data_IF_263451244682
#
_entry.id   IF_263451244682
#
_cell.length_a   1.000
_cell.length_b   1.000
_cell.length_c   1.000
_cell.angle_alpha   90.00
_cell.angle_beta   90.00
_cell.angle_gamma   90.00
#
_symmetry.space_group_name_H-M   'P 1'
#
loop_
_entity.id
_entity.type
_entity.pdbx_description
1 polymer ?
#
# COMPACT_ATOMS: atom_id res chain seq x y z
N UNK A 1 -12.40 -19.88 79.93
CA UNK A 1 -12.98 -18.80 80.44
C UNK A 1 -11.77 -17.86 80.00
N UNK A 2 -12.21 -17.32 78.73
CA UNK A 2 -11.15 -15.96 78.34
C UNK A 2 -11.97 -15.35 76.87
N UNK A 3 -12.41 -14.48 77.19
CA UNK A 3 -11.92 -12.88 75.81
C UNK A 3 -13.28 -13.26 74.69
N UNK A 4 -14.24 -12.12 74.41
CA UNK A 4 -14.35 -11.21 74.09
C UNK A 4 -15.01 -11.59 72.58
N UNK A 5 -16.52 -11.27 72.44
CA UNK A 5 -16.71 -10.73 71.62
C UNK A 5 -17.38 -9.58 71.43
N UNK A 6 -16.87 -8.58 69.94
CA UNK A 6 -17.20 -7.19 70.16
C UNK A 6 -18.72 -7.01 69.30
N UNK A 7 -18.79 -5.58 69.79
CA UNK A 7 -20.05 -5.34 68.69
C UNK A 7 -20.71 -5.43 68.12
N UNK A 8 -22.27 -5.44 67.87
CA UNK A 8 -23.25 -5.14 66.81
C UNK A 8 -23.24 -4.02 66.02
N UNK A 9 -22.42 -3.97 64.88
CA UNK A 9 -23.25 -2.70 64.31
C UNK A 9 -23.56 -3.75 62.73
N UNK A 10 -24.77 -3.21 62.53
CA UNK A 10 -26.04 -3.40 61.66
C UNK A 10 -25.34 -2.57 60.10
N UNK A 11 -25.00 -2.60 59.13
CA UNK A 11 -25.43 -1.56 57.90
C UNK A 11 -26.47 -1.89 57.63
N UNK A 12 -26.95 -0.93 56.62
CA UNK A 12 -28.55 -0.85 56.14
C UNK A 12 -28.23 -1.33 54.55
N UNK A 13 -29.23 -2.41 54.44
CA UNK A 13 -28.68 -3.13 52.77
C UNK A 13 -29.49 -1.97 52.00
N UNK A 14 -29.01 -1.68 50.92
CA UNK A 14 -29.36 -0.98 49.74
C UNK A 14 -28.12 -1.06 49.17
N UNK A 15 -27.94 -2.26 48.32
CA UNK A 15 -27.03 -2.33 46.72
C UNK A 15 -27.52 -2.13 45.97
N UNK A 16 -27.90 -1.33 45.16
CA UNK A 16 -28.17 -1.18 43.85
C UNK A 16 -27.30 -2.61 42.90
N UNK A 17 -27.99 -3.75 42.49
CA UNK A 17 -27.26 -4.58 41.87
C UNK A 17 -27.39 -3.69 40.18
N UNK A 18 -25.89 -3.55 39.75
CA UNK A 18 -25.62 -3.21 38.41
C UNK A 18 -25.95 -4.49 37.72
N UNK A 19 -27.24 -4.27 36.95
CA UNK A 19 -26.87 -5.86 36.09
C UNK A 19 -26.47 -5.38 34.67
N UNK A 20 -24.93 -6.80 34.96
CA UNK A 20 -24.16 -6.09 33.77
C UNK A 20 -24.71 -6.81 32.29
N UNK A 21 -24.38 -5.89 31.45
CA UNK A 21 -25.04 -6.26 30.15
C UNK A 21 -24.58 -7.79 29.74
N UNK A 22 -26.09 -8.69 29.26
CA UNK A 22 -25.40 -10.28 28.64
C UNK A 22 -24.72 -9.60 27.54
N UNK A 23 -24.05 -10.48 27.84
CA UNK A 23 -22.92 -10.95 26.99
C UNK A 23 -23.36 -11.62 26.00
N UNK A 24 -23.53 -10.78 24.40
CA UNK A 24 -24.46 -11.59 23.32
C UNK A 24 -23.17 -12.44 22.41
N UNK A 25 -23.23 -13.62 22.27
CA UNK A 25 -22.72 -14.53 21.55
C UNK A 25 -22.95 -14.27 19.61
N UNK A 26 -21.71 -14.47 19.12
CA UNK A 26 -21.82 -14.08 17.79
C UNK A 26 -23.17 -14.54 17.17
N UNK A 27 -23.70 -15.77 18.06
CA UNK A 27 -24.43 -16.53 17.01
C UNK A 27 -26.44 -16.28 17.75
N UNK A 28 -26.25 -15.39 18.45
CA UNK A 28 -27.12 -14.66 19.06
C UNK A 28 -27.86 -13.33 18.55
N UNK A 29 -26.73 -12.81 17.54
CA UNK A 29 -27.34 -11.85 16.77
C UNK A 29 -28.31 -11.75 15.23
N UNK A 30 -29.08 -11.46 15.34
CA UNK A 30 -30.49 -11.98 14.21
C UNK A 30 -29.90 -10.33 13.13
N UNK A 31 -28.93 -10.30 12.76
CA UNK A 31 -28.67 -9.27 12.19
C UNK A 31 -27.46 -9.38 11.35
N UNK A 32 -26.91 -11.02 11.54
CA UNK A 32 -26.08 -11.50 10.11
C UNK A 32 -27.12 -11.42 8.85
N UNK A 33 -26.85 -10.85 8.07
CA UNK A 33 -27.56 -11.30 6.87
C UNK A 33 -26.49 -12.52 7.01
N UNK A 34 -27.22 -13.34 5.86
CA UNK A 34 -26.45 -14.83 5.64
C UNK A 34 -25.63 -14.50 4.94
N UNK A 35 -24.39 -14.66 4.95
CA UNK A 35 -23.24 -14.35 4.14
C UNK A 35 -23.74 -15.75 3.42
N UNK A 36 -23.59 -15.20 2.22
CA UNK A 36 -23.63 -16.73 0.92
C UNK A 36 -22.44 -16.38 0.75
N UNK A 37 -21.44 -17.65 0.38
CA UNK A 37 -20.20 -18.42 -0.35
C UNK A 37 -20.25 -17.49 -1.71
N UNK A 38 -21.68 -17.73 -1.98
CA UNK A 38 -21.61 -16.99 -3.99
C UNK A 38 -21.35 -15.84 -3.77
N UNK A 39 -21.38 -14.68 -2.37
CA UNK A 39 -21.13 -13.06 -2.68
C UNK A 39 -19.30 -13.03 -2.52
N UNK A 40 -18.77 -14.05 -1.84
CA UNK A 40 -17.44 -13.96 -2.28
C UNK A 40 -16.80 -14.82 -3.13
N UNK A 41 -17.43 -15.65 -3.99
CA UNK A 41 -16.22 -16.83 -4.67
C UNK A 41 -17.61 -16.39 -6.33
N UNK A 42 -16.46 -16.08 -7.31
CA UNK A 42 -16.81 -16.18 -8.58
C UNK A 42 -16.48 -17.48 -9.14
N UNK A 43 -17.05 -18.16 -9.74
CA UNK A 43 -16.90 -19.48 -9.92
C UNK A 43 -17.22 -19.87 -11.82
N UNK A 44 -16.73 -20.35 -12.28
CA UNK A 44 -17.16 -20.88 -13.74
C UNK A 44 -17.96 -19.69 -14.31
N UNK A 45 -17.64 -18.42 -14.71
CA UNK A 45 -17.62 -17.56 -14.92
C UNK A 45 -17.94 -17.06 -16.80
N UNK A 46 -18.55 -16.67 -17.46
CA UNK A 46 -18.23 -16.52 -19.15
C UNK A 46 -19.06 -15.57 -19.54
N UNK A 47 -17.98 -14.59 -20.22
CA UNK A 47 -18.57 -13.50 -21.36
C UNK A 47 -19.14 -12.53 -19.78
N UNK A 48 -18.89 -11.83 -18.78
CA UNK A 48 -19.15 -11.53 -17.77
C UNK A 48 -18.60 -10.12 -17.15
N UNK A 49 -19.35 -9.06 -16.87
CA UNK A 49 -19.28 -8.25 -15.83
C UNK A 49 -19.47 -8.37 -15.11
N UNK A 50 -18.96 -8.02 -13.90
CA UNK A 50 -19.01 -8.62 -12.44
C UNK A 50 -18.71 -7.10 -11.39
N UNK A 51 -19.57 -6.93 -10.53
CA UNK A 51 -19.04 -5.79 -9.84
C UNK A 51 -19.32 -5.89 -8.35
N UNK A 52 -18.57 -5.70 -7.03
CA UNK A 52 -18.71 -5.43 -5.93
C UNK A 52 -18.05 -4.08 -5.37
N UNK A 53 -19.43 -3.62 -4.82
CA UNK A 53 -18.86 -2.18 -4.22
C UNK A 53 -19.14 -1.70 -3.25
N UNK A 54 -17.90 -0.75 -2.31
CA UNK A 54 -17.63 -0.14 -1.26
C UNK A 54 -18.29 -0.90 0.00
N UNK A 55 -18.03 -2.00 0.71
CA UNK A 55 -19.02 -2.56 1.66
C UNK A 55 -19.36 -3.87 1.47
N UNK A 56 -19.24 -4.17 0.20
CA UNK A 56 -19.80 -5.59 0.09
C UNK A 56 -19.26 -6.60 0.36
N UNK A 57 -17.71 -6.74 0.26
CA UNK A 57 -16.48 -7.68 0.85
C UNK A 57 -16.44 -7.23 2.13
N UNK A 58 -16.40 -6.61 3.06
CA UNK A 58 -15.73 -6.25 4.32
C UNK A 58 -14.28 -6.85 4.35
N UNK A 59 -13.75 -7.03 3.79
CA UNK A 59 -12.27 -7.46 4.41
C UNK A 59 -12.77 -9.01 4.90
N UNK A 60 -13.18 -9.51 4.21
CA UNK A 60 -13.47 -11.15 3.61
C UNK A 60 -12.59 -11.79 2.66
N UNK A 61 -12.25 -12.74 2.68
CA UNK A 61 -11.52 -13.47 1.41
C UNK A 61 -12.33 -13.37 0.39
N UNK A 62 -11.88 -13.41 -1.03
CA UNK A 62 -12.65 -13.54 -2.27
C UNK A 62 -11.66 -14.22 -3.20
N UNK A 63 -12.98 -15.21 -3.91
CA UNK A 63 -12.34 -15.94 -4.67
C UNK A 63 -12.63 -15.80 -6.25
N UNK A 64 -11.76 -15.61 -7.30
CA UNK A 64 -12.17 -16.04 -8.83
C UNK A 64 -11.51 -17.14 -9.06
N UNK A 65 -12.27 -17.72 -10.27
CA UNK A 65 -11.90 -19.08 -10.11
C UNK A 65 -12.21 -19.93 -11.56
N UNK A 66 -11.60 -20.14 -12.49
CA UNK A 66 -12.41 -20.77 -13.59
C UNK A 66 -13.38 -19.67 -14.57
N UNK A 67 -12.87 -18.63 -14.84
CA UNK A 67 -13.40 -17.88 -15.50
C UNK A 67 -12.72 -17.00 -16.75
N UNK A 68 -13.46 -17.10 -18.00
CA UNK A 68 -13.44 -17.01 -18.96
C UNK A 68 -13.66 -15.67 -19.57
N UNK A 69 -12.78 -14.33 -20.29
CA UNK A 69 -13.27 -13.29 -20.74
C UNK A 69 -14.22 -12.14 -19.89
N UNK A 70 -14.16 -12.35 -18.70
CA UNK A 70 -14.46 -11.98 -17.75
C UNK A 70 -13.86 -10.59 -17.28
N UNK A 71 -14.78 -9.62 -17.27
CA UNK A 71 -14.39 -8.26 -15.89
C UNK A 71 -15.20 -7.90 -15.01
N UNK A 72 -13.96 -8.10 -14.07
CA UNK A 72 -13.80 -8.24 -12.63
C UNK A 72 -13.95 -6.49 -11.73
N UNK A 73 -14.65 -6.15 -11.26
CA UNK A 73 -14.65 -4.95 -10.02
C UNK A 73 -14.51 -5.20 -8.79
N UNK A 74 -13.75 -4.97 -7.59
CA UNK A 74 -14.10 -5.15 -6.66
C UNK A 74 -13.60 -3.97 -5.57
N UNK A 75 -14.81 -3.07 -5.72
CA UNK A 75 -14.51 -1.70 -4.86
C UNK A 75 -14.58 -1.68 -3.59
N UNK A 76 -13.58 -2.99 -3.04
CA UNK A 76 -13.50 -2.73 -1.03
C UNK A 76 -12.19 -3.34 -0.97
N UNK A 77 -11.99 -3.24 0.34
CA UNK A 77 -11.22 -4.45 0.97
C UNK A 77 -11.30 -5.42 1.52
N UNK A 78 -10.34 -6.30 1.19
CA UNK A 78 -10.31 -7.28 1.16
C UNK A 78 -9.41 -8.38 2.49
N UNK A 79 -9.52 -9.62 2.46
CA UNK A 79 -8.68 -10.31 3.24
C UNK A 79 -7.41 -10.91 2.78
N UNK A 80 -7.48 -12.00 1.84
CA UNK A 80 -6.83 -12.61 1.30
C UNK A 80 -7.98 -12.50 -0.56
N UNK A 81 -6.71 -12.64 -1.66
CA UNK A 81 -7.68 -12.94 -3.10
C UNK A 81 -7.05 -14.36 -2.92
N UNK A 82 -7.49 -15.24 -3.86
CA UNK A 82 -7.17 -16.45 -4.93
C UNK A 82 -7.68 -15.97 -6.65
N UNK A 83 -7.11 -15.96 -7.38
CA UNK A 83 -7.13 -15.89 -8.61
C UNK A 83 -6.83 -17.01 -9.48
N UNK A 84 -7.48 -18.32 -10.07
CA UNK A 84 -7.50 -19.15 -10.23
C UNK A 84 -7.73 -19.87 -11.63
N UNK A 85 -7.11 -20.53 -12.86
CA UNK A 85 -8.25 -20.76 -14.23
C UNK A 85 -8.37 -20.02 -14.56
N UNK A 86 -8.22 -18.32 -14.64
CA UNK A 86 -8.35 -17.43 -15.06
C UNK A 86 -7.84 -17.01 -16.72
N UNK A 87 -8.79 -17.09 -17.80
CA UNK A 87 -8.38 -17.06 -19.44
C UNK A 87 -9.55 -15.24 -19.55
N UNK A 88 -8.15 -15.00 -20.31
CA UNK A 88 -8.93 -13.81 -21.28
C UNK A 88 -9.67 -12.28 -19.99
N UNK A 89 -9.27 -12.72 -18.86
CA UNK A 89 -9.90 -11.67 -17.41
C UNK A 89 -9.32 -10.32 -17.75
N UNK A 90 -9.89 -9.40 -17.05
CA UNK A 90 -9.92 -7.85 -16.56
C UNK A 90 -10.38 -7.58 -15.33
N UNK A 91 -9.63 -7.28 -14.44
CA UNK A 91 -9.43 -7.94 -13.21
C UNK A 91 -9.12 -6.63 -12.11
N UNK A 92 -10.33 -5.74 -11.53
CA UNK A 92 -9.64 -4.47 -10.55
C UNK A 92 -10.15 -5.42 -9.05
N UNK A 93 -9.16 -5.27 -7.80
CA UNK A 93 -8.99 -5.72 -6.31
C UNK A 93 -8.50 -4.33 -5.55
N UNK A 94 -9.27 -4.02 -4.78
CA UNK A 94 -9.09 -2.97 -3.84
C UNK A 94 -8.12 -3.71 -2.79
N UNK A 95 -7.83 -2.77 -2.02
CA UNK A 95 -6.79 -2.73 -1.10
C UNK A 95 -7.40 -4.46 -0.56
N UNK A 96 -5.91 -5.40 -0.14
CA UNK A 96 -6.06 -6.76 0.05
C UNK A 96 -4.86 -6.79 1.03
N UNK A 97 -5.63 -6.72 2.39
CA UNK A 97 -4.59 -6.80 3.59
C UNK A 97 -3.68 -8.06 3.68
N UNK A 98 -3.94 -9.22 3.34
CA UNK A 98 -3.04 -10.36 3.42
C UNK A 98 -2.12 -10.40 1.85
N UNK A 99 -2.54 -11.56 0.92
CA UNK A 99 -1.43 -12.14 -0.46
C UNK A 99 -2.98 -11.95 -0.94
N UNK A 100 -2.63 -11.65 -2.28
CA UNK A 100 -3.53 -11.69 -3.82
C UNK A 100 -1.71 -12.96 -4.17
N UNK A 101 -2.93 -14.29 -4.59
CA UNK A 101 -2.38 -15.08 -5.38
C UNK A 101 -2.91 -15.80 -6.70
N UNK A 102 -2.21 -15.28 -7.74
CA UNK A 102 -2.69 -15.84 -8.96
C UNK A 102 -2.10 -16.77 -9.43
N UNK A 103 -3.46 -17.96 -10.05
CA UNK A 103 -2.63 -19.35 -10.59
C UNK A 103 -2.97 -19.61 -11.82
N UNK A 104 -2.32 -20.63 -12.94
CA UNK A 104 -2.25 -21.04 -13.98
C UNK A 104 -3.82 -19.98 -15.38
N UNK A 105 -3.43 -19.07 -14.50
CA UNK A 105 -3.92 -17.75 -15.25
C UNK A 105 -3.40 -17.10 -16.61
N UNK A 106 -3.76 -16.97 -17.61
CA UNK A 106 -3.68 -16.70 -19.21
C UNK A 106 -4.22 -15.28 -19.46
N UNK A 107 -3.49 -14.44 -20.23
CA UNK A 107 -4.25 -13.53 -21.02
C UNK A 107 -4.67 -12.65 -19.87
N UNK A 108 -4.28 -12.08 -18.54
CA UNK A 108 -5.35 -11.57 -17.93
C UNK A 108 -5.00 -10.21 -17.65
N UNK A 109 -5.59 -9.24 -16.99
CA UNK A 109 -5.18 -8.14 -16.72
C UNK A 109 -5.27 -7.63 -15.06
N UNK A 110 -4.67 -7.55 -14.26
CA UNK A 110 -4.69 -7.51 -12.44
C UNK A 110 -4.33 -5.98 -12.48
N UNK A 111 -5.35 -5.03 -11.55
CA UNK A 111 -4.80 -4.01 -11.35
C UNK A 111 -5.39 -4.13 -10.04
N UNK A 112 -4.40 -3.99 -8.30
CA UNK A 112 -4.45 -4.03 -7.15
C UNK A 112 -3.78 -3.93 -6.28
N UNK A 113 -3.96 -3.44 -5.08
CA UNK A 113 -2.78 -2.83 -3.66
C UNK A 113 -3.05 -4.47 -2.79
N UNK A 114 -1.54 -4.58 -2.48
CA UNK A 114 -1.68 -5.55 -1.30
C UNK A 114 -0.47 -5.46 -0.36
N UNK A 115 -0.63 -6.47 0.29
CA UNK A 115 0.83 -6.47 1.12
C UNK A 115 1.57 -7.33 0.29
N UNK A 116 1.37 -8.61 0.25
CA UNK A 116 2.00 -9.14 -0.71
C UNK A 116 1.74 -10.11 -2.04
N UNK A 117 2.10 -9.74 -3.01
CA UNK A 117 1.59 -10.73 -4.75
C UNK A 117 2.24 -12.08 -4.73
N UNK A 118 1.75 -12.69 -5.47
CA UNK A 118 2.23 -14.17 -5.42
C UNK A 118 1.97 -14.38 -7.19
N UNK A 119 2.56 -14.71 -8.23
CA UNK A 119 2.11 -15.53 -9.23
C UNK A 119 2.77 -16.90 -9.34
N UNK A 120 2.06 -18.02 -9.86
CA UNK A 120 2.62 -19.04 -10.64
C UNK A 120 1.99 -19.31 -11.68
N UNK A 121 2.62 -20.41 -12.62
CA UNK A 121 2.39 -20.99 -13.62
C UNK A 121 1.13 -20.04 -14.48
N UNK A 122 1.47 -18.80 -14.92
CA UNK A 122 1.23 -17.38 -15.57
C UNK A 122 1.50 -17.23 -16.96
N UNK A 123 0.83 -16.38 -17.94
CA UNK A 123 1.46 -16.35 -18.94
C UNK A 123 0.28 -14.80 -19.47
N UNK A 124 1.50 -14.22 -20.14
CA UNK A 124 0.40 -12.98 -20.71
C UNK A 124 0.16 -12.12 -19.77
N UNK A 125 0.79 -11.87 -18.67
CA UNK A 125 -0.14 -11.18 -17.53
C UNK A 125 0.33 -9.39 -17.55
N UNK A 126 -0.57 -8.32 -17.52
CA UNK A 126 -0.49 -7.24 -16.95
C UNK A 126 -1.12 -6.59 -15.48
N UNK A 127 0.04 -6.37 -14.89
CA UNK A 127 -0.26 -6.14 -13.15
C UNK A 127 -0.05 -4.69 -12.82
N UNK A 128 -1.27 -3.85 -12.75
CA UNK A 128 -1.50 -2.55 -11.99
C UNK A 128 -0.79 -2.83 -10.60
N UNK A 129 0.22 -2.50 -9.69
CA UNK A 129 0.88 -2.63 -8.82
C UNK A 129 0.57 -1.57 -7.47
N UNK A 130 0.50 -1.68 -6.91
CA UNK A 130 1.07 -1.10 -5.17
C UNK A 130 1.22 -2.41 -4.48
N UNK A 131 2.40 -2.77 -3.93
CA UNK A 131 2.91 -3.86 -2.89
C UNK A 131 3.69 -3.39 -1.77
N UNK A 132 3.25 -3.49 -0.58
CA UNK A 132 3.87 -3.12 0.12
C UNK A 132 5.29 -4.15 0.46
N UNK A 133 5.21 -5.48 0.21
CA UNK A 133 6.80 -6.10 -0.10
C UNK A 133 7.33 -6.76 -1.41
N UNK A 134 7.85 -7.15 -1.63
CA UNK A 134 8.85 -7.53 -3.14
C UNK A 134 7.56 -8.05 -3.76
N UNK A 135 7.17 -8.25 -4.35
CA UNK A 135 6.17 -8.86 -5.93
C UNK A 135 7.07 -10.59 -6.51
N UNK A 136 6.71 -11.48 -6.22
CA UNK A 136 6.97 -12.73 -6.57
C UNK A 136 6.23 -13.50 -7.93
N UNK A 137 7.39 -14.03 -8.56
CA UNK A 137 6.92 -14.58 -9.74
C UNK A 137 7.36 -16.27 -9.93
N UNK A 138 7.39 -16.92 -10.50
CA UNK A 138 7.27 -18.19 -10.23
C UNK A 138 6.72 -19.28 -11.83
N UNK A 139 7.11 -20.08 -12.24
CA UNK A 139 7.03 -20.45 -13.50
C UNK A 139 6.08 -19.70 -14.34
N UNK A 140 6.67 -18.40 -14.60
CA UNK A 140 5.22 -17.48 -15.12
C UNK A 140 6.10 -16.97 -16.35
N UNK A 141 5.55 -16.78 -17.31
CA UNK A 141 5.96 -16.10 -18.50
C UNK A 141 5.53 -15.11 -19.22
N UNK A 142 6.41 -13.54 -19.72
CA UNK A 142 5.78 -12.58 -20.17
C UNK A 142 4.80 -11.70 -19.23
N UNK A 143 5.23 -11.59 -17.63
CA UNK A 143 4.74 -10.44 -16.76
C UNK A 143 5.05 -8.96 -17.15
N UNK A 144 3.84 -8.61 -17.22
CA UNK A 144 4.53 -7.06 -17.27
C UNK A 144 4.23 -6.02 -16.36
N UNK A 145 4.67 -5.70 -14.88
CA UNK A 145 4.40 -4.65 -14.12
C UNK A 145 4.38 -3.48 -14.39
N UNK A 146 3.35 -2.60 -13.86
CA UNK A 146 3.13 -1.30 -13.76
C UNK A 146 3.10 -0.71 -12.62
N UNK A 147 3.12 0.79 -11.85
CA UNK A 147 2.90 1.84 -11.09
C UNK A 147 1.24 1.51 -11.12
N UNK A 148 0.48 1.31 -10.22
CA UNK A 148 -0.61 1.62 -10.21
C UNK A 148 -1.15 3.07 -10.02
N UNK A 149 -1.94 3.59 -10.80
CA UNK A 149 -2.21 4.74 -11.00
C UNK A 149 -3.94 5.22 -10.38
N UNK A 150 -4.75 5.15 -9.42
CA UNK A 150 -5.96 5.11 -9.26
C UNK A 150 -6.09 5.82 -7.93
N UNK A 151 -7.81 6.33 -8.24
CA UNK A 151 -8.24 7.13 -7.10
C UNK A 151 -9.96 7.01 -7.23
N UNK A 152 -10.56 6.37 -6.11
CA UNK A 152 -12.02 6.84 -5.86
C UNK A 152 -12.94 6.55 -4.33
N UNK A 153 -13.57 7.31 -4.68
CA UNK A 153 -14.12 7.69 -3.19
C UNK A 153 -14.11 6.07 -2.32
N UNK A 154 -13.46 6.38 -1.25
CA UNK A 154 -13.72 5.08 -0.18
C UNK A 154 -11.83 4.29 -0.47
N UNK A 155 -11.34 4.90 -1.45
CA UNK A 155 -9.96 3.83 -1.12
C UNK A 155 -9.25 4.32 0.16
N UNK A 156 -9.21 5.32 0.41
CA UNK A 156 -8.61 6.21 1.39
C UNK A 156 -9.24 5.24 2.88
N UNK A 157 -10.20 5.20 3.08
CA UNK A 157 -10.88 4.37 4.12
C UNK A 157 -10.48 2.69 4.17
N UNK A 158 -10.49 1.80 3.03
CA UNK A 158 -9.87 0.59 2.29
C UNK A 158 -8.82 0.30 2.31
N UNK A 159 -7.71 1.42 2.47
CA UNK A 159 -6.37 1.12 2.49
C UNK A 159 -6.24 1.29 4.52
N UNK A 160 -6.65 1.80 5.22
CA UNK A 160 -6.63 2.28 6.01
C UNK A 160 -7.43 0.64 6.90
N UNK A 161 -8.52 0.21 6.67
CA UNK A 161 -8.95 -1.37 7.11
C UNK A 161 -8.10 -2.50 6.62
N UNK A 162 -7.61 -2.15 5.65
CA UNK A 162 -6.52 -2.99 5.12
C UNK A 162 -5.32 -3.23 5.65
N UNK A 163 -5.16 -2.06 6.41
CA UNK A 163 -3.59 -1.92 7.42
C UNK A 163 -2.26 -1.56 6.26
N UNK A 164 -2.24 -1.02 5.04
CA UNK A 164 -1.45 -0.93 4.16
C UNK A 164 -1.19 1.02 3.96
N UNK A 165 -0.21 1.50 4.02
CA UNK A 165 0.32 2.62 3.71
C UNK A 165 0.61 2.82 2.69
N UNK A 166 -0.07 4.05 1.96
CA UNK A 166 -0.01 4.12 0.45
C UNK A 166 1.86 4.67 -0.06
N UNK A 167 2.50 4.59 1.11
CA UNK A 167 4.03 5.10 0.71
C UNK A 167 4.88 4.02 0.50
N UNK A 168 4.27 2.98 1.18
CA UNK A 168 4.81 1.42 0.89
C UNK A 168 4.64 0.70 -0.55
N UNK A 169 5.16 1.26 -1.77
CA UNK A 169 5.10 0.41 -2.67
C UNK A 169 6.35 -0.01 -3.63
N UNK A 170 6.43 -1.02 -3.40
CA UNK A 170 7.54 -1.99 -4.40
C UNK A 170 7.64 -2.02 -5.53
N UNK A 171 6.20 -1.74 -6.09
CA UNK A 171 5.57 -2.96 -7.41
C UNK A 171 6.72 -3.41 -8.65
N UNK A 172 8.00 -2.26 -8.86
CA UNK A 172 8.79 -2.65 -9.76
C UNK A 172 10.44 -3.82 -9.17
N UNK A 173 9.69 -4.05 -8.19
CA UNK A 173 11.09 -4.91 -7.32
C UNK A 173 10.58 -6.48 -7.45
N UNK A 174 10.73 -6.95 -8.96
CA UNK A 174 10.12 -8.26 -9.00
C UNK A 174 11.34 -9.12 -8.33
N UNK A 175 10.92 -10.44 -7.49
CA UNK A 175 11.57 -11.23 -7.45
C UNK A 175 10.90 -13.06 -8.53
N UNK A 176 12.11 -13.21 -9.48
CA UNK A 176 11.67 -14.22 -9.85
C UNK A 176 12.43 -15.56 -9.68
N UNK A 177 11.54 -16.78 -9.25
CA UNK A 177 11.91 -17.79 -8.03
C UNK A 177 12.51 -18.92 -9.82
N UNK A 178 12.03 -18.73 -11.06
CA UNK A 178 12.11 -19.77 -12.14
C UNK A 178 12.75 -18.86 -13.44
N UNK A 179 14.05 -17.77 -12.63
CA UNK A 179 14.58 -16.84 -13.97
C UNK A 179 15.38 -17.72 -14.77
N UNK A 180 15.61 -17.64 -15.74
CA UNK A 180 15.95 -18.22 -17.22
C UNK A 180 17.56 -17.25 -17.44
N UNK A 181 18.62 -17.72 -17.53
CA UNK A 181 19.71 -18.01 -17.98
C UNK A 181 19.29 -17.05 -19.61
N UNK A 182 19.26 -15.50 -19.94
CA UNK A 182 19.57 -15.05 -21.10
C UNK A 182 17.93 -14.57 -21.45
N UNK A 183 17.32 -14.72 -20.64
CA UNK A 183 15.77 -14.50 -20.94
C UNK A 183 14.92 -14.13 -19.34
N UNK A 184 13.69 -12.82 -19.71
CA UNK A 184 12.99 -12.13 -18.79
C UNK A 184 11.55 -12.62 -18.64
N UNK A 185 11.51 -13.76 -17.77
CA UNK A 185 10.14 -13.69 -17.44
C UNK A 185 9.38 -12.39 -17.22
N UNK A 186 9.99 -11.61 -16.59
CA UNK A 186 8.77 -9.90 -16.71
C UNK A 186 9.69 -9.21 -17.17
N UNK A 187 9.10 -7.93 -17.55
CA UNK A 187 9.11 -7.04 -17.88
C UNK A 187 8.67 -5.46 -16.89
N UNK A 188 8.98 -4.46 -16.88
CA UNK A 188 8.26 -3.58 -16.61
C UNK A 188 7.06 -2.52 -18.03
N UNK A 189 6.04 -2.23 -17.09
CA UNK A 189 5.61 -1.09 -18.28
C UNK A 189 6.15 0.10 -18.56
N UNK A 190 5.64 0.92 -19.63
CA UNK A 190 6.30 1.91 -20.26
C UNK A 190 5.21 3.00 -18.99
N UNK A 191 5.92 3.96 -18.77
CA UNK A 191 5.00 4.99 -17.70
C UNK A 191 3.94 5.76 -18.37
N UNK A 192 4.03 5.80 -19.68
CA UNK A 192 2.66 6.22 -20.10
C UNK A 192 1.62 5.61 -20.34
N UNK A 193 1.69 3.97 -19.68
CA UNK A 193 0.18 3.06 -19.71
C UNK A 193 -0.52 2.91 -18.35
N UNK A 194 -1.26 4.26 -18.25
CA UNK A 194 -2.00 3.83 -17.44
C UNK A 194 -2.81 2.52 -17.37
N UNK A 195 -3.70 2.50 -16.11
CA UNK A 195 -4.29 1.26 -15.85
C UNK A 195 -5.62 0.77 -16.88
N UNK A 196 -5.96 2.24 -17.35
CA UNK A 196 -7.40 2.03 -18.54
C UNK A 196 -7.01 1.97 -19.94
N UNK A 197 -5.78 1.73 -19.96
CA UNK A 197 -5.41 1.33 -21.01
C UNK A 197 -5.83 0.00 -21.39
N UNK A 198 -5.59 -1.07 -20.42
CA UNK A 198 -5.55 -2.10 -20.63
C UNK A 198 -7.14 -3.03 -19.77
N UNK A 199 -7.09 -2.11 -18.43
CA UNK A 199 -8.39 -2.49 -17.60
C UNK A 199 -9.80 -1.44 -18.42
N UNK A 200 -11.02 -2.48 -18.82
CA UNK A 200 -12.03 -1.36 -19.12
C UNK A 200 -12.30 -0.18 -18.22
N UNK A 201 -12.94 0.95 -18.70
CA UNK A 201 -13.43 1.94 -17.34
C UNK A 201 -14.91 1.16 -17.09
N UNK A 202 -14.80 1.18 -15.61
CA UNK A 202 -16.12 1.08 -15.03
C UNK A 202 -17.56 1.72 -15.63
N UNK A 203 -18.46 0.94 -16.19
CA UNK A 203 -19.45 1.97 -16.96
C UNK A 203 -20.95 1.54 -16.64
N UNK A 204 -20.93 0.83 -15.42
CA UNK A 204 -22.49 0.41 -14.28
C UNK A 204 -22.69 2.19 -13.65
N UNK A 205 -23.96 2.54 -13.64
CA UNK A 205 -24.65 3.14 -13.01
C UNK A 205 -24.09 3.30 -11.41
N UNK A 206 -24.34 1.84 -11.31
CA UNK A 206 -24.39 1.88 -9.47
C UNK A 206 -22.23 2.19 -9.37
N UNK A 207 -21.75 2.22 -10.03
CA UNK A 207 -20.22 2.98 -9.72
C UNK A 207 -20.15 4.78 -10.16
N UNK A 208 -20.95 5.22 -10.42
CA UNK A 208 -20.72 7.00 -10.91
C UNK A 208 -20.95 7.35 -9.77
N UNK A 209 -21.24 7.39 -8.27
CA UNK A 209 -20.25 8.06 -7.45
C UNK A 209 -19.13 7.46 -6.73
N UNK A 210 -18.50 6.65 -7.48
CA UNK A 210 -17.20 6.33 -6.86
C UNK A 210 -16.34 7.29 -7.78
N UNK A 211 -16.85 8.43 -8.44
CA UNK A 211 -15.67 9.21 -9.03
C UNK A 211 -14.16 8.26 -9.71
N UNK A 212 -14.02 7.57 -10.10
CA UNK A 212 -12.97 6.41 -10.54
C UNK A 212 -12.26 7.08 -11.73
N UNK A 213 -11.02 7.20 -11.53
CA UNK A 213 -10.04 7.91 -12.30
C UNK A 213 -8.96 7.70 -11.81
N UNK A 214 -7.72 7.75 -13.43
CA UNK A 214 -6.37 6.76 -13.43
C UNK A 214 -5.02 7.75 -13.37
N UNK A 215 -5.31 9.28 -13.17
CA UNK A 215 -4.70 10.36 -12.94
C UNK A 215 -3.60 10.03 -12.24
N UNK A 216 -2.11 10.52 -12.97
CA UNK A 216 -1.04 10.40 -11.77
C UNK A 216 -1.34 11.31 -10.32
N UNK A 217 -1.74 12.51 -10.47
CA UNK A 217 -1.60 13.77 -9.65
C UNK A 217 -3.08 13.68 -8.60
N UNK A 218 -4.19 12.72 -8.70
CA UNK A 218 -5.08 12.28 -8.05
C UNK A 218 -4.68 10.95 -7.62
N UNK A 219 -3.87 10.29 -8.20
CA UNK A 219 -3.75 8.94 -7.47
C UNK A 219 -3.50 9.10 -5.46
N UNK A 220 -4.32 7.97 -4.83
CA UNK A 220 -3.54 7.72 -3.89
C UNK A 220 -2.11 7.26 -3.50
N UNK A 221 -1.96 6.54 -4.01
CA UNK A 221 -0.65 6.16 -3.83
C UNK A 221 -0.23 6.63 -4.97
N UNK A 222 1.71 7.44 -4.53
CA UNK A 222 2.01 8.32 -5.36
C UNK A 222 2.63 7.50 -6.31
N UNK A 223 2.43 8.31 -7.63
CA UNK A 223 3.15 7.21 -8.94
C UNK A 223 4.70 7.30 -8.45
N UNK A 224 5.24 6.05 -9.10
CA UNK A 224 6.62 5.80 -8.90
C UNK A 224 7.61 5.58 -9.71
N UNK A 225 8.61 5.72 -10.62
CA UNK A 225 9.70 5.45 -11.24
C UNK A 225 9.98 3.90 -10.73
N UNK A 226 10.17 4.02 -9.82
CA UNK A 226 10.83 2.31 -9.74
C UNK A 226 12.26 2.41 -9.98
N UNK A 227 12.85 0.57 -9.71
CA UNK A 227 14.48 0.65 -10.03
C UNK A 227 14.63 0.85 -11.62
N UNK A 228 13.75 1.45 -12.49
CA UNK A 228 14.26 1.51 -13.81
C UNK A 228 15.12 2.77 -14.26
N UNK A 229 14.51 4.18 -13.39
CA UNK A 229 15.32 4.98 -12.86
C UNK A 229 16.30 5.31 -12.49
N UNK A 230 16.55 4.31 -11.09
CA UNK A 230 17.55 4.20 -10.46
C UNK A 230 19.04 4.68 -10.91
N UNK A 231 19.19 3.59 -11.47
CA UNK A 231 20.70 3.48 -12.94
C UNK A 231 21.00 4.59 -13.61
N UNK A 232 19.46 5.25 -13.82
CA UNK A 232 19.94 6.46 -14.93
C UNK A 232 20.10 7.55 -14.86
N UNK A 233 19.56 7.86 -13.22
CA UNK A 233 19.87 9.57 -12.83
C UNK A 233 21.35 9.39 -12.36
N UNK A 234 21.83 11.04 -12.57
CA UNK A 234 23.41 11.03 -12.74
C UNK A 234 23.37 11.50 -10.94
N UNK A 235 21.85 12.06 -10.24
CA UNK A 235 21.98 12.65 -9.06
C UNK A 235 20.64 12.24 -8.29
N UNK A 236 20.91 12.08 -7.14
CA UNK A 236 19.81 11.27 -6.48
C UNK A 236 19.66 12.18 -5.01
N UNK A 237 18.05 12.20 -4.46
CA UNK A 237 18.22 12.99 -3.24
C UNK A 237 17.44 12.03 -2.13
N UNK A 238 17.82 12.33 -1.06
CA UNK A 238 16.46 11.76 0.08
C UNK A 238 16.20 12.75 0.81
N UNK A 239 14.94 12.25 0.78
CA UNK A 239 14.14 13.72 1.74
C UNK A 239 13.20 12.36 3.20
N UNK A 240 13.37 12.77 4.26
CA UNK A 240 12.60 12.13 5.13
C UNK A 240 11.59 12.96 6.12
N UNK A 241 10.84 13.15 5.82
CA UNK A 241 9.84 13.67 7.00
C UNK A 241 9.25 12.67 7.96
N UNK A 242 9.28 13.45 9.12
CA UNK A 242 9.04 12.87 10.55
C UNK A 242 7.68 12.68 10.92
N UNK A 243 7.56 12.01 11.50
CA UNK A 243 5.97 11.73 12.32
C UNK A 243 4.89 13.46 12.52
N UNK A 244 4.70 13.65 11.88
CA UNK A 244 3.90 14.99 11.88
C UNK A 244 2.47 14.92 10.89
N UNK A 245 1.45 15.86 11.59
CA UNK A 245 0.29 15.59 10.42
C UNK A 245 0.24 16.07 9.49
N UNK A 246 1.14 16.74 9.25
CA UNK A 246 1.63 17.67 7.72
C UNK A 246 3.45 16.98 6.88
N UNK A 247 3.07 16.09 7.23
CA UNK A 247 4.37 15.14 6.92
C UNK A 247 3.41 14.10 5.36
N UNK A 248 2.79 14.54 5.08
CA UNK A 248 1.81 13.62 4.02
C UNK A 248 1.64 14.57 3.00
N UNK A 249 0.93 16.01 3.82
CA UNK A 249 0.50 17.30 2.69
C UNK A 249 1.44 17.41 2.18
N UNK A 250 3.07 17.47 2.78
CA UNK A 250 4.01 18.03 2.28
C UNK A 250 4.38 17.65 1.85
N UNK A 251 4.88 16.32 1.25
CA UNK A 251 5.13 14.88 0.58
C UNK A 251 4.77 15.06 -0.68
N UNK A 252 3.47 15.54 -0.87
CA UNK A 252 2.27 15.33 -1.47
C UNK A 252 2.92 16.39 -2.94
N UNK A 253 2.79 17.66 -2.25
CA UNK A 253 3.28 18.98 -2.76
C UNK A 253 4.77 19.07 -3.19
N UNK A 254 5.53 18.46 -2.33
CA UNK A 254 7.40 18.21 -2.72
C UNK A 254 7.18 17.67 -3.87
N UNK A 255 6.52 16.32 -4.34
CA UNK A 255 6.00 15.14 -5.01
C UNK A 255 5.78 16.26 -6.57
N UNK A 256 4.87 17.13 -6.29
CA UNK A 256 4.28 18.18 -7.48
C UNK A 256 5.16 19.05 -8.06
N UNK A 257 5.65 19.77 -7.30
CA UNK A 257 6.45 20.67 -7.49
C UNK A 257 8.35 20.18 -8.03
N UNK A 258 8.73 18.97 -7.68
CA UNK A 258 9.99 18.43 -8.33
C UNK A 258 9.35 17.72 -9.71
N UNK A 259 8.16 17.67 -10.10
CA UNK A 259 7.81 16.96 -10.93
C UNK A 259 7.94 17.70 -11.81
N UNK A 260 7.41 19.27 -11.77
CA UNK A 260 7.41 20.38 -12.45
C UNK A 260 8.72 21.12 -13.15
N UNK A 261 9.91 20.31 -12.20
CA UNK A 261 11.55 21.05 -12.33
C UNK A 261 12.45 19.39 -13.01
N UNK A 262 11.26 18.31 -14.05
CA UNK A 262 12.06 17.52 -14.38
C UNK A 262 12.32 16.12 -13.11
N UNK A 263 12.26 16.38 -11.96
CA UNK A 263 12.81 15.36 -10.89
C UNK A 263 11.87 14.28 -10.92
N UNK A 264 12.03 13.62 -10.90
CA UNK A 264 11.36 11.97 -10.72
C UNK A 264 11.03 11.70 -9.24
N UNK A 265 10.16 10.90 -8.69
CA UNK A 265 9.69 10.47 -7.59
C UNK A 265 10.14 9.05 -7.73
N UNK A 266 11.31 8.36 -7.36
CA UNK A 266 11.87 6.78 -7.62
C UNK A 266 11.37 5.65 -6.62
N UNK A 267 11.19 6.16 -5.37
CA UNK A 267 9.95 5.49 -4.51
C UNK A 267 9.81 6.26 -3.01
N UNK A 268 8.62 5.58 -2.60
CA UNK A 268 8.82 6.06 -1.32
C UNK A 268 8.96 4.85 -0.15
N UNK A 269 8.76 4.95 0.71
CA UNK A 269 8.68 4.46 2.24
C UNK A 269 8.53 4.94 3.88
N UNK A 270 7.42 4.32 4.77
CA UNK A 270 7.33 4.67 5.69
C UNK A 270 7.30 3.17 6.59
N UNK A 271 8.07 3.81 7.42
CA UNK A 271 8.61 2.88 8.41
C UNK A 271 9.36 3.32 9.75
N UNK A 272 9.19 2.62 11.32
CA UNK A 272 9.76 2.78 12.37
C UNK A 272 10.86 2.93 12.15
N UNK A 273 12.18 3.99 12.46
CA UNK A 273 13.76 3.64 12.61
C UNK A 273 13.76 3.55 14.01
N UNK A 274 14.74 2.29 14.58
CA UNK A 274 15.36 2.16 15.74
C UNK A 274 16.60 2.84 15.96
N UNK A 275 16.59 3.25 16.94
CA UNK A 275 17.28 4.13 17.40
C UNK A 275 19.17 3.64 16.49
N UNK A 276 19.72 2.43 17.01
CA UNK A 276 21.21 2.34 16.40
C UNK A 276 20.39 2.48 14.54
N UNK A 277 19.92 2.67 14.03
CA UNK A 277 19.70 2.64 12.38
C UNK A 277 19.92 4.20 12.09
N UNK A 278 19.25 4.94 13.02
CA UNK A 278 18.96 6.40 13.39
C UNK A 278 20.57 6.69 13.27
N UNK A 279 21.09 6.36 14.47
CA UNK A 279 22.49 7.03 14.60
C UNK A 279 23.54 6.55 13.44
N UNK A 280 23.36 5.61 12.87
CA UNK A 280 24.10 5.18 11.60
C UNK A 280 23.61 6.01 10.42
N UNK A 281 22.45 6.25 10.37
CA UNK A 281 21.63 7.10 8.86
C UNK A 281 22.05 8.31 9.60
N UNK A 282 22.05 9.35 9.77
CA UNK A 282 21.66 10.73 10.53
C UNK A 282 23.64 10.60 11.66
N UNK A 283 24.49 10.20 10.94
CA UNK A 283 25.90 10.17 11.52
C UNK A 283 26.19 10.94 13.10
N UNK A 284 25.11 10.37 14.22
CA UNK A 284 25.22 10.43 15.32
C UNK A 284 24.34 11.66 15.67
N UNK A 285 23.46 12.27 14.81
CA UNK A 285 23.06 13.81 15.17
C UNK A 285 21.69 13.28 16.48
N UNK A 286 21.69 13.74 17.29
CA UNK A 286 21.11 13.73 18.57
C UNK A 286 19.22 13.93 18.15
N UNK A 287 19.36 15.17 17.73
CA UNK A 287 17.99 15.87 17.15
C UNK A 287 17.55 14.63 16.02
N UNK A 288 17.88 14.56 15.51
CA UNK A 288 17.45 13.64 14.68
C UNK A 288 16.74 11.87 14.98
N UNK A 289 18.45 11.42 15.77
CA UNK A 289 17.41 10.20 16.92
C UNK A 289 16.13 10.33 17.52
N UNK A 290 16.44 11.68 18.21
CA UNK A 290 15.12 11.74 19.22
C UNK A 290 13.77 12.07 18.19
N UNK A 291 13.76 12.36 16.82
CA UNK A 291 12.30 12.76 16.34
C UNK A 291 11.91 11.29 15.53
N UNK A 292 13.18 10.04 15.80
CA UNK A 292 12.68 8.78 14.96
C UNK A 292 11.71 7.82 15.98
N UNK A 293 11.42 8.47 17.33
CA UNK A 293 11.38 7.71 18.41
C UNK A 293 9.95 8.34 18.73
N UNK A 294 9.89 9.30 17.68
CA UNK A 294 7.82 10.13 17.83
C UNK A 294 6.90 9.14 16.68
N UNK A 295 7.53 8.38 16.28
CA UNK A 295 6.77 7.31 14.91
C UNK A 295 7.32 7.21 13.82
N UNK A 296 6.53 6.57 12.84
CA UNK A 296 7.01 5.67 11.57
C UNK A 296 7.43 7.41 10.95
N UNK A 297 8.88 7.38 9.73
CA UNK A 297 8.79 8.30 9.02
C UNK A 297 8.74 8.02 7.86
N UNK A 298 8.17 8.92 6.66
CA UNK A 298 8.07 8.86 5.43
C UNK A 298 9.59 9.34 4.98
N UNK A 299 10.48 8.52 3.90
CA UNK A 299 11.22 8.72 2.96
C UNK A 299 10.85 8.82 1.58
N UNK A 300 11.56 9.85 1.03
CA UNK A 300 11.41 10.04 -0.72
C UNK A 300 12.41 9.67 -1.19
N UNK A 301 12.68 9.17 -2.19
CA UNK A 301 14.06 9.16 -3.36
C UNK A 301 13.81 10.02 -4.57
N UNK A 302 13.89 11.03 -4.78
CA UNK A 302 14.14 11.56 -5.58
C UNK A 302 15.26 11.79 -6.65
N UNK A 303 15.08 11.59 -7.73
CA UNK A 303 16.30 11.62 -9.29
C UNK A 303 16.17 12.75 -10.46
N UNK A 304 16.65 13.32 -10.77
CA UNK A 304 17.59 14.09 -11.87
C UNK A 304 18.51 14.88 -11.95
N UNK A 305 18.93 15.80 -12.80
CA UNK A 305 19.84 16.65 -13.05
C UNK A 305 19.35 17.76 -11.93
N UNK A 306 20.52 17.92 -11.11
CA UNK A 306 20.31 18.97 -10.24
C UNK A 306 19.07 18.69 -8.73
N UNK A 307 18.99 17.24 -8.72
CA UNK A 307 17.66 17.17 -8.01
C UNK A 307 17.94 17.33 -6.47
N UNK A 308 18.86 17.39 -6.00
CA UNK A 308 19.48 18.16 -4.54
C UNK A 308 19.07 19.47 -4.01
N UNK A 309 19.60 20.01 -5.43
CA UNK A 309 19.42 21.39 -4.89
C UNK A 309 17.42 22.25 -5.17
N UNK A 310 17.24 21.14 -6.47
CA UNK A 310 15.62 21.70 -6.39
C UNK A 310 14.75 21.02 -5.26
N UNK A 311 15.51 19.68 -4.97
CA UNK A 311 14.62 19.46 -3.78
C UNK A 311 14.88 20.36 -2.28
N UNK A 312 15.86 20.69 -2.19
CA UNK A 312 16.15 21.49 -0.92
C UNK A 312 15.44 23.34 -0.76
N UNK A 313 15.45 23.32 -2.42
CA UNK A 313 14.77 25.02 -2.64
C UNK A 313 12.62 24.53 -2.33
N UNK A 314 12.82 23.78 -3.06
CA UNK A 314 11.30 23.23 -3.05
C UNK A 314 10.78 22.88 -1.60
N UNK A 315 11.83 22.12 -0.92
CA UNK A 315 11.10 21.90 0.79
C UNK A 315 11.28 23.16 1.42
N UNK A 316 12.40 24.06 1.39
CA UNK A 316 12.31 25.03 1.84
C UNK A 316 11.57 25.95 2.00
N UNK A 317 10.87 26.23 0.40
CA UNK A 317 9.47 27.16 0.46
C UNK A 317 8.20 26.24 1.20
N UNK A 318 8.43 25.42 0.99
CA UNK A 318 7.02 24.44 1.75
C UNK A 318 6.96 24.63 3.08
N UNK A 319 8.03 24.64 3.83
CA UNK A 319 8.44 24.93 4.90
C UNK A 319 7.65 26.70 5.47
N UNK A 320 8.59 27.15 5.11
CA UNK A 320 8.28 28.59 5.08
C UNK A 320 7.11 29.30 5.16
N UNK A 321 6.15 28.33 3.98
CA UNK A 321 4.88 28.90 3.73
C UNK A 321 3.91 28.33 4.02
N UNK A 322 3.72 27.15 4.20
CA UNK A 322 2.89 26.33 4.69
C UNK A 322 2.92 25.40 5.68
N UNK A 323 3.96 25.05 5.77
CA UNK A 323 4.26 23.43 7.13
C UNK A 323 4.87 24.36 7.89
N UNK A 324 5.31 25.05 8.52
CA UNK A 324 5.97 25.60 9.86
C UNK A 324 6.21 24.72 10.39
N UNK A 325 7.36 24.20 11.08
CA UNK A 325 8.57 23.43 11.71
C UNK A 325 8.15 22.25 11.75
N UNK A 326 8.39 21.76 10.61
CA UNK A 326 7.80 20.27 10.16
C UNK A 326 8.99 19.59 9.92
N UNK A 327 9.46 19.05 10.94
CA UNK A 327 10.73 18.43 11.59
C UNK A 327 10.82 17.39 10.21
N UNK A 328 12.37 17.10 9.00
CA UNK A 328 12.83 16.77 8.36
C UNK A 328 13.95 16.93 8.02
N UNK A 329 14.54 15.71 6.98
CA UNK A 329 15.85 15.49 6.86
C UNK A 329 15.94 15.66 5.11
N UNK A 330 17.11 16.42 4.85
CA UNK A 330 17.03 16.08 3.23
C UNK A 330 18.60 15.98 3.32
N UNK A 331 18.75 15.34 2.11
CA UNK A 331 20.51 14.89 1.53
C UNK A 331 21.13 16.53 1.43
N UNK A 332 22.44 16.85 1.99
CA UNK A 332 22.98 17.96 1.96
C UNK A 332 24.18 18.28 0.32
N UNK A 333 24.49 16.88 0.07
CA UNK A 333 25.26 16.44 -0.92
C UNK A 333 25.47 15.47 -1.72
N UNK A 334 25.62 15.43 -3.02
CA UNK A 334 25.68 13.55 -4.03
C UNK A 334 26.59 12.84 -3.40
N UNK A 335 27.86 12.96 -2.53
CA UNK A 335 28.73 12.38 -2.07
C UNK A 335 27.86 11.91 -1.25
N UNK A 336 27.07 12.73 0.01
CA UNK A 336 26.51 11.48 0.92
C UNK A 336 24.89 10.89 0.90
N UNK A 337 24.58 11.65 -0.54
CA UNK A 337 23.08 10.90 -0.85
C UNK A 337 23.00 9.86 -1.12
N UNK A 338 24.00 8.85 -1.85
CA UNK A 338 24.49 7.54 -2.34
C UNK A 338 24.36 6.59 -0.85
N UNK A 339 25.02 6.86 0.52
CA UNK A 339 25.16 6.08 1.09
C UNK A 339 23.96 6.55 1.71
N UNK A 340 23.45 7.44 1.89
CA UNK A 340 21.93 7.81 3.07
C UNK A 340 21.11 6.96 2.72
N UNK A 341 20.92 6.77 1.03
CA UNK A 341 19.81 6.12 0.27
C UNK A 341 19.74 4.58 0.73
N UNK A 342 20.97 4.30 0.34
CA UNK A 342 21.03 2.82 0.29
C UNK A 342 21.23 2.38 2.19
N UNK A 343 21.79 3.00 3.29
CA UNK A 343 21.50 2.99 4.50
C UNK A 343 20.22 2.68 4.89
N UNK A 344 18.93 3.81 4.38
CA UNK A 344 17.64 4.06 4.85
C UNK A 344 16.74 2.66 4.12
N UNK A 345 16.86 2.61 3.29
CA UNK A 345 16.11 1.01 2.29
C UNK A 345 16.52 0.23 2.47
N UNK A 346 17.64 0.15 3.46
CA UNK A 346 18.51 -1.54 3.58
C UNK A 346 17.86 -1.66 5.13
N UNK A 347 18.01 -0.63 5.71
CA UNK A 347 17.43 -0.45 7.31
C UNK A 347 15.44 -1.05 7.20
N UNK A 348 14.92 -0.33 5.98
CA UNK A 348 13.51 -0.66 5.97
C UNK A 348 13.13 -1.59 5.54
N UNK A 349 14.14 -2.44 4.43
CA UNK A 349 14.03 -3.79 3.99
C UNK A 349 13.99 -5.41 5.11
N UNK A 350 14.96 -5.16 6.29
CA UNK A 350 15.37 -5.81 7.42
C UNK A 350 14.35 -5.69 8.25
N UNK A 351 13.81 -4.57 8.70
CA UNK A 351 12.35 -4.61 9.37
C UNK A 351 11.34 -5.68 8.54
N UNK A 352 10.49 -5.46 7.32
CA UNK A 352 9.95 -6.51 6.62
C UNK A 352 9.95 -7.86 6.66
N UNK A 353 11.16 -8.30 7.92
CA UNK A 353 11.90 -9.56 7.55
C UNK A 353 11.51 -10.07 9.43
N UNK A 354 11.55 -8.95 10.20
CA UNK A 354 11.41 -9.04 11.75
C UNK A 354 10.15 -8.69 12.47
#
# INVERSE_FOLDING_TARGET
MGCLFSYFFRPSANADIVETPRQVFSWEREDRQAIRKEDFILDKLKDQTIYRLPGSINGQQFIVQNCDNCIVYVFDHTGQIQIDDCTNCRIFIGPVRGSIFIRDSTNCVLATICQQFRTRDCRDLHVYLTCASQPIIESSHNIKFGCLTLNYQHLSEQYTAAGISPWNNTWGNIHDFTSIPDSKNYTLLDQNENVFKHLPIPTDPSCSHLNINDSIETSFTPFTYGELYRHRAEERCLVILFQDSNAEPCARELIALNKQADIVLVQTKSYAINEMSAERLFSGNKTYTTLVNKGPVLGLEFAGVNCIQTCQQALKTLISTKFMNLPHFISQSSSDAHDQLDKFYNFASMQMFA
#
